data_IF_083243354431
#
_entry.id   IF_083243354431
#
_cell.length_a   1.000
_cell.length_b   1.000
_cell.length_c   1.000
_cell.angle_alpha   90.00
_cell.angle_beta   90.00
_cell.angle_gamma   90.00
#
_symmetry.space_group_name_H-M   'P 1'
#
loop_
_entity.id
_entity.type
_entity.pdbx_description
1 polymer ?
#
# COMPACT_ATOMS: atom_id res chain seq x y z
N UNK A 1 3.53 8.82 8.64
CA UNK A 1 2.79 7.34 9.55
C UNK A 1 2.85 6.46 8.82
N UNK A 2 3.21 6.08 7.60
CA UNK A 2 3.10 4.87 6.58
C UNK A 2 4.33 3.80 7.26
N UNK A 3 5.70 5.02 7.28
CA UNK A 3 6.79 4.72 7.55
C UNK A 3 6.75 3.61 8.92
N UNK A 4 6.46 4.84 10.20
CA UNK A 4 6.65 4.36 11.17
C UNK A 4 5.70 2.58 11.70
N UNK A 5 4.66 2.71 10.63
CA UNK A 5 3.61 1.57 10.95
C UNK A 5 3.20 1.02 9.89
N UNK A 6 4.11 -0.01 9.44
CA UNK A 6 4.23 -0.54 8.00
C UNK A 6 2.72 -1.47 7.61
N UNK A 7 2.39 -2.53 8.79
CA UNK A 7 1.36 -2.85 8.53
C UNK A 7 0.03 -2.52 8.86
N UNK A 8 -0.37 -1.08 8.94
CA UNK A 8 -1.14 -0.36 10.17
C UNK A 8 -2.04 -0.04 8.74
N UNK A 9 -1.68 0.44 7.72
CA UNK A 9 -2.69 1.03 6.88
C UNK A 9 -2.72 0.18 5.32
N UNK A 10 -4.26 0.15 4.47
CA UNK A 10 -4.41 -0.52 3.89
C UNK A 10 -3.86 -0.08 2.42
N UNK A 11 -3.78 1.05 2.54
CA UNK A 11 -2.97 2.08 1.02
C UNK A 11 -1.66 1.98 1.45
N UNK A 12 -1.05 1.89 -0.25
CA UNK A 12 0.65 1.81 0.28
C UNK A 12 0.90 3.18 -0.61
N UNK A 13 2.43 3.67 -0.39
CA UNK A 13 2.79 4.97 -0.76
C UNK A 13 2.21 5.00 -2.28
N UNK A 14 2.17 4.72 -3.34
CA UNK A 14 1.86 5.01 -4.30
C UNK A 14 0.22 5.41 -4.46
N UNK A 15 -0.88 4.83 -3.79
CA UNK A 15 -1.57 5.46 -3.55
C UNK A 15 -2.05 7.09 -3.11
N UNK A 16 -0.75 8.00 -2.47
CA UNK A 16 -0.21 9.09 -1.55
C UNK A 16 -0.35 9.77 -2.91
N UNK A 17 0.84 9.11 -3.81
CA UNK A 17 1.47 9.87 -4.87
C UNK A 17 0.53 10.43 -6.02
N UNK A 18 -1.10 9.56 -5.98
CA UNK A 18 -1.77 9.54 -7.19
C UNK A 18 -2.78 10.71 -6.65
N UNK A 19 -2.82 10.78 -5.03
CA UNK A 19 -3.53 11.36 -4.70
C UNK A 19 -2.76 13.27 -4.83
N UNK A 20 -1.91 13.33 -4.91
CA UNK A 20 -1.00 14.17 -4.86
C UNK A 20 -0.89 14.99 -6.48
N UNK A 21 -0.84 14.13 -7.36
CA UNK A 21 -0.49 14.36 -8.58
C UNK A 21 -1.73 14.79 -9.17
N UNK A 22 -3.35 14.14 -8.54
CA UNK A 22 -4.65 14.53 -8.56
C UNK A 22 -5.21 15.69 -7.99
N UNK A 23 -4.40 16.13 -7.38
CA UNK A 23 -4.75 17.60 -6.10
C UNK A 23 -4.27 18.65 -7.52
N UNK A 24 -3.20 18.15 -8.25
CA UNK A 24 -2.41 19.83 -9.35
C UNK A 24 -2.70 19.23 -10.44
N UNK A 25 -3.60 18.05 -10.71
CA UNK A 25 -3.83 17.96 -12.50
C UNK A 25 -5.67 18.70 -12.57
N UNK A 26 -6.00 18.88 -11.73
CA UNK A 26 -7.34 19.17 -12.18
C UNK A 26 -8.23 18.20 -13.01
N UNK A 27 -7.70 16.92 -13.13
CA UNK A 27 -8.51 16.20 -13.85
C UNK A 27 -9.84 15.41 -13.78
N UNK A 28 -10.05 15.66 -11.93
CA UNK A 28 -10.69 15.13 -11.28
C UNK A 28 -11.73 16.16 -10.54
N UNK A 29 -12.93 16.54 -10.17
CA UNK A 29 -13.47 17.46 -9.44
C UNK A 29 -13.35 17.02 -8.10
N UNK A 30 -12.79 15.57 -7.85
CA UNK A 30 -12.33 15.92 -6.39
C UNK A 30 -12.32 17.03 -5.02
N UNK A 31 -11.26 18.02 -6.10
CA UNK A 31 -10.73 18.76 -4.97
C UNK A 31 -10.60 20.51 -5.79
N UNK A 32 -11.92 20.28 -6.63
CA UNK A 32 -12.18 21.67 -7.37
C UNK A 32 -13.32 22.25 -6.02
N UNK A 33 -12.80 23.34 -5.68
CA UNK A 33 -13.65 24.62 -5.06
C UNK A 33 -12.92 24.79 -3.69
N UNK A 34 -13.71 25.54 -3.12
CA UNK A 34 -13.25 25.55 -1.50
C UNK A 34 -14.03 25.58 -0.55
N UNK A 35 -15.11 25.10 -0.64
CA UNK A 35 -16.54 24.73 0.43
C UNK A 35 -17.52 23.97 -0.76
N UNK A 36 -17.96 22.85 0.21
CA UNK A 36 -19.33 22.32 -1.17
C UNK A 36 -20.14 22.96 -1.25
N UNK A 37 -20.74 24.54 -0.39
CA UNK A 37 -21.64 25.69 -1.34
C UNK A 37 -21.12 25.45 -2.72
N UNK A 38 -19.93 25.93 -2.86
CA UNK A 38 -19.37 26.30 -4.46
C UNK A 38 -19.38 24.95 -4.78
N UNK A 39 -18.98 23.73 -4.82
CA UNK A 39 -19.16 22.52 -5.54
C UNK A 39 -20.78 22.21 -6.07
N UNK A 40 -21.47 22.52 -5.59
CA UNK A 40 -22.70 22.09 -5.63
C UNK A 40 -23.43 23.20 -6.40
N UNK A 41 -22.76 24.62 -6.53
CA UNK A 41 -23.11 25.61 -7.59
C UNK A 41 -22.92 25.14 -9.19
N UNK A 42 -21.65 25.36 -8.63
CA UNK A 42 -20.72 24.63 -9.67
C UNK A 42 -21.17 23.25 -10.50
N UNK A 43 -22.12 22.09 -9.82
CA UNK A 43 -22.36 21.05 -10.45
C UNK A 43 -21.57 19.92 -10.44
N UNK A 44 -20.12 19.88 -9.83
CA UNK A 44 -19.30 19.29 -9.90
C UNK A 44 -19.64 17.96 -9.97
N UNK A 45 -20.75 17.07 -9.11
CA UNK A 45 -20.52 16.01 -8.80
C UNK A 45 -21.14 15.38 -10.18
N UNK A 46 -21.72 16.30 -11.43
CA UNK A 46 -22.49 15.57 -12.71
C UNK A 46 -21.81 15.96 -13.49
N UNK A 47 -20.44 17.15 -13.48
CA UNK A 47 -19.85 17.73 -14.34
C UNK A 47 -18.35 16.98 -14.91
N UNK A 48 -18.20 16.40 -13.35
CA UNK A 48 -16.91 15.85 -13.42
C UNK A 48 -16.42 14.72 -12.90
N UNK A 49 -16.02 13.47 -13.24
CA UNK A 49 -15.92 12.23 -12.45
C UNK A 49 -14.79 12.45 -10.89
N UNK A 50 -15.03 11.80 -10.29
CA UNK A 50 -14.24 11.38 -9.11
C UNK A 50 -12.96 11.02 -9.06
N UNK A 51 -11.94 11.15 -8.36
CA UNK A 51 -10.69 10.54 -8.01
C UNK A 51 -10.80 9.15 -7.27
N UNK A 52 -11.72 8.72 -6.07
CA UNK A 52 -12.69 7.49 -5.70
C UNK A 52 -12.97 6.77 -6.78
N UNK A 53 -13.59 7.14 -8.13
CA UNK A 53 -14.19 6.42 -9.09
C UNK A 53 -12.94 5.69 -9.75
N UNK A 54 -11.73 6.21 -10.24
CA UNK A 54 -10.48 5.55 -10.90
C UNK A 54 -9.98 5.02 -9.88
N UNK A 55 -9.88 5.20 -8.48
CA UNK A 55 -8.75 4.97 -8.04
C UNK A 55 -9.34 3.43 -7.66
N UNK A 56 -10.60 3.28 -6.99
CA UNK A 56 -11.61 2.13 -6.68
C UNK A 56 -11.64 1.54 -7.80
N UNK A 57 -11.35 1.79 -9.30
CA UNK A 57 -11.13 0.59 -10.24
C UNK A 57 -10.10 -0.24 -10.31
N UNK A 58 -9.08 0.10 -9.46
CA UNK A 58 -7.63 -0.44 -9.33
C UNK A 58 -7.38 -0.32 -8.38
N UNK A 59 -7.94 -0.80 -7.39
CA UNK A 59 -7.34 -1.33 -5.86
C UNK A 59 -6.82 -1.46 -5.89
N UNK A 60 -6.10 -2.94 -6.55
CA UNK A 60 -5.30 -3.94 -6.40
C UNK A 60 -3.85 -3.14 -6.40
N UNK A 61 -4.04 -1.88 -7.09
CA UNK A 61 -2.47 -1.08 -7.12
C UNK A 61 -2.06 -0.18 -6.23
N UNK A 62 -2.81 -0.07 -5.49
CA UNK A 62 -3.02 0.85 -4.13
C UNK A 62 -3.18 0.37 -2.82
N UNK A 63 -3.43 -0.76 -2.88
CA UNK A 63 -3.61 -1.90 -1.30
C UNK A 63 -1.70 -2.18 -1.18
N UNK A 64 -1.58 -1.98 0.00
CA UNK A 64 -0.45 -2.24 1.08
C UNK A 64 -0.47 -3.62 0.66
N UNK A 65 0.33 -4.62 0.73
CA UNK A 65 0.48 -6.16 0.78
C UNK A 65 0.54 -6.67 2.05
N UNK A 66 1.35 -5.74 2.94
CA UNK A 66 1.78 -5.95 4.46
C UNK A 66 0.50 -5.23 5.11
N UNK A 67 -0.47 -5.17 4.89
CA UNK A 67 -1.99 -4.70 5.51
C UNK A 67 -2.33 -6.05 6.59
N UNK A 68 -2.60 -5.71 8.05
CA UNK A 68 -2.87 -7.01 8.69
C UNK A 68 -4.27 -6.22 9.42
N UNK A 69 -5.59 -6.58 9.14
CA UNK A 69 -6.69 -6.27 10.19
C UNK A 69 -6.62 -6.11 11.27
N UNK A 70 -5.85 -7.11 11.97
CA UNK A 70 -5.33 -7.00 13.42
C UNK A 70 -4.92 -6.32 13.89
N UNK A 71 -4.51 -4.89 13.64
CA UNK A 71 -3.84 -3.67 14.04
C UNK A 71 -5.09 -3.16 14.72
N UNK A 72 -6.20 -3.02 15.14
CA UNK A 72 -7.04 -2.06 16.40
C UNK A 72 -6.66 -1.65 16.91
N UNK A 73 -5.19 -0.99 17.26
CA UNK A 73 -4.37 0.11 18.31
C UNK A 73 -4.34 0.59 17.98
N UNK A 74 -4.65 1.68 19.13
CA UNK A 74 -4.26 3.44 18.48
C UNK A 74 -3.01 3.49 18.20
N UNK A 75 -2.60 3.97 17.07
CA UNK A 75 -0.99 4.32 16.78
C UNK A 75 -0.71 5.84 17.46
N UNK A 76 0.62 5.07 17.73
CA UNK A 76 1.38 6.50 19.08
C UNK A 76 2.36 7.11 17.94
N UNK A 77 2.46 7.80 16.68
CA UNK A 77 3.58 7.91 16.17
C UNK A 77 4.61 9.03 16.68
N UNK A 78 6.09 8.79 16.50
CA UNK A 78 6.86 9.59 17.13
C UNK A 78 7.22 10.82 15.75
N UNK A 79 6.87 12.29 16.55
CA UNK A 79 7.52 13.62 16.29
C UNK A 79 9.07 14.01 16.31
N UNK A 80 9.56 12.77 16.88
CA UNK A 80 11.06 13.77 16.76
C UNK A 80 11.70 13.60 15.50
N UNK A 81 12.62 14.54 14.94
CA UNK A 81 13.48 14.78 13.77
C UNK A 81 14.30 13.82 13.48
N UNK A 82 14.58 12.67 14.33
CA UNK A 82 15.34 11.56 13.85
C UNK A 82 14.85 10.47 13.60
N UNK A 83 13.51 10.64 13.34
CA UNK A 83 12.45 9.09 13.53
C UNK A 83 11.69 9.82 11.77
N UNK A 84 11.44 11.29 12.03
CA UNK A 84 11.34 12.13 10.25
C UNK A 84 11.91 11.69 9.20
N UNK A 85 11.23 11.45 8.19
CA UNK A 85 11.94 11.16 6.81
C UNK A 85 11.71 12.15 6.16
N UNK A 86 12.51 12.81 5.07
CA UNK A 86 12.48 13.22 3.88
C UNK A 86 11.63 12.38 3.09
N UNK A 87 10.32 12.52 2.37
CA UNK A 87 9.29 11.45 1.47
C UNK A 87 10.10 11.96 0.42
N UNK A 88 11.41 10.52 -0.03
CA UNK A 88 12.37 10.79 -1.12
C UNK A 88 11.30 10.19 -2.23
N UNK A 89 10.28 9.55 -1.92
CA UNK A 89 9.11 9.11 -3.25
C UNK A 89 7.96 9.76 -4.09
N UNK A 90 8.20 10.92 -3.04
CA UNK A 90 7.32 12.47 -3.66
C UNK A 90 8.46 13.09 -4.45
N UNK A 91 8.88 13.82 -3.49
CA UNK A 91 9.86 15.26 -3.30
C UNK A 91 11.15 14.82 -4.32
N UNK A 92 11.86 13.40 -4.48
CA UNK A 92 12.97 13.31 -5.48
C UNK A 92 12.46 12.46 -6.41
N UNK A 93 11.51 12.34 -6.49
CA UNK A 93 11.30 11.28 -7.49
C UNK A 93 11.63 11.24 -9.00
N UNK A 94 11.98 12.90 -9.44
CA UNK A 94 12.53 13.37 -10.72
C UNK A 94 13.87 13.09 -10.85
N UNK A 95 14.84 13.05 -9.83
CA UNK A 95 16.00 12.66 -9.60
C UNK A 95 16.47 11.37 -10.15
N UNK A 96 17.13 10.84 -11.78
CA UNK A 96 17.45 9.99 -12.01
C UNK A 96 18.58 8.71 -11.17
N UNK A 97 19.01 9.14 -9.91
CA UNK A 97 19.91 8.90 -9.27
C UNK A 97 18.87 8.10 -7.86
N UNK A 98 18.01 8.73 -7.84
CA UNK A 98 16.95 8.35 -6.78
C UNK A 98 16.04 7.73 -6.92
N UNK A 99 15.66 7.74 -8.43
CA UNK A 99 14.42 6.53 -8.55
C UNK A 99 14.92 4.94 -8.29
N UNK A 100 14.02 4.39 -7.60
CA UNK A 100 14.03 2.87 -7.61
C UNK A 100 13.91 2.05 -8.94
N UNK A 101 15.18 1.29 -9.38
CA UNK A 101 15.30 0.22 -10.08
C UNK A 101 14.18 -0.44 -10.75
N UNK A 102 13.06 -0.88 -9.96
CA UNK A 102 11.99 -1.12 -10.21
C UNK A 102 11.13 -0.58 -9.45
N UNK A 103 9.93 -0.67 -9.87
CA UNK A 103 8.65 0.13 -9.08
C UNK A 103 7.95 -0.49 -7.93
N UNK A 104 8.02 0.28 -6.90
CA UNK A 104 7.63 -0.58 -5.52
C UNK A 104 6.65 -1.57 -5.70
N UNK A 105 5.41 -1.02 -6.43
CA UNK A 105 4.66 -1.69 -6.63
C UNK A 105 4.71 -3.09 -7.55
N UNK A 106 5.55 -3.45 -7.94
CA UNK A 106 5.93 -4.31 -8.66
C UNK A 106 6.98 -5.33 -7.78
N UNK A 107 8.03 -4.79 -6.80
CA UNK A 107 8.40 -5.35 -5.93
C UNK A 107 7.56 -6.13 -5.02
N UNK A 108 6.66 -5.22 -4.62
CA UNK A 108 5.80 -5.52 -3.51
C UNK A 108 4.96 -7.20 -3.91
N UNK A 109 4.23 -6.76 -5.08
CA UNK A 109 3.49 -7.65 -6.01
C UNK A 109 4.78 -9.32 -5.92
N UNK A 110 6.13 -8.57 -6.71
CA UNK A 110 6.53 -10.02 -6.62
C UNK A 110 7.10 -10.98 -5.25
N UNK A 111 7.27 -9.61 -4.47
CA UNK A 111 7.15 -10.22 -2.78
C UNK A 111 5.58 -10.88 -2.19
N UNK A 112 5.27 -10.58 -2.58
CA UNK A 112 3.90 -11.60 -2.17
C UNK A 112 3.91 -12.47 -2.70
N UNK A 113 4.27 -12.84 -3.82
CA UNK A 113 3.86 -13.81 -4.65
C UNK A 113 5.07 -14.70 -4.16
N UNK A 114 6.66 -14.67 -4.10
CA UNK A 114 7.61 -15.27 -2.86
C UNK A 114 6.75 -15.82 -1.81
N UNK A 115 6.13 -14.64 -0.50
CA UNK A 115 5.67 -14.94 0.31
C UNK A 115 4.76 -16.21 0.24
N UNK A 116 3.62 -16.39 -0.57
CA UNK A 116 2.68 -17.32 -0.71
C UNK A 116 3.52 -19.01 -1.01
N UNK A 117 4.64 -18.65 -2.38
CA UNK A 117 5.70 -20.05 -2.47
C UNK A 117 5.95 -20.31 -1.10
N UNK A 118 6.96 -19.24 -0.59
CA UNK A 118 7.28 -19.90 0.92
C UNK A 118 6.47 -20.53 1.72
N UNK A 119 5.15 -19.71 1.96
CA UNK A 119 4.33 -20.73 3.08
C UNK A 119 4.23 -21.92 2.74
N UNK A 120 3.62 -21.93 1.44
CA UNK A 120 3.13 -23.67 0.60
C UNK A 120 4.35 -24.49 1.07
N UNK A 121 5.40 -23.85 0.62
CA UNK A 121 6.47 -24.83 0.75
C UNK A 121 6.83 -24.95 2.17
N UNK A 122 6.64 -24.29 2.96
CA UNK A 122 6.97 -24.77 4.40
C UNK A 122 5.78 -25.58 5.33
N UNK A 123 4.85 -25.40 4.72
CA UNK A 123 3.32 -26.48 5.10
C UNK A 123 4.01 -27.64 4.39
N UNK A 124 4.37 -28.08 3.33
CA UNK A 124 4.98 -29.48 2.82
C UNK A 124 5.72 -29.98 3.47
N UNK A 125 7.05 -28.81 3.97
CA UNK A 125 7.85 -29.44 4.55
C UNK A 125 7.71 -30.08 6.11
N UNK A 126 6.36 -29.41 7.01
CA UNK A 126 6.12 -29.42 7.90
C UNK A 126 5.33 -30.68 7.69
N UNK A 127 5.00 -31.41 6.54
CA UNK A 127 4.10 -32.33 6.67
C UNK A 127 5.06 -33.54 6.16
N UNK A 128 6.25 -33.21 5.73
CA UNK A 128 7.16 -34.20 4.82
C UNK A 128 8.14 -34.49 6.80
N UNK A 129 7.94 -34.05 7.14
CA UNK A 129 8.75 -33.86 8.68
C UNK A 129 7.69 -34.84 9.75
N UNK A 130 6.62 -34.51 9.70
CA UNK A 130 5.57 -35.11 10.37
C UNK A 130 5.28 -36.47 10.42
N UNK A 131 5.65 -36.90 8.75
CA UNK A 131 5.24 -38.24 8.22
C UNK A 131 6.70 -39.27 8.12
N UNK A 132 7.96 -38.97 8.09
CA UNK A 132 9.18 -39.07 8.90
C UNK A 132 8.92 -39.41 10.47
N UNK A 133 8.84 -38.85 11.20
CA UNK A 133 8.33 -38.93 12.40
C UNK A 133 7.48 -39.97 13.20
N UNK A 134 6.21 -39.83 12.60
CA UNK A 134 5.26 -40.94 12.44
C UNK A 134 6.11 -42.05 11.93
N UNK A 135 6.75 -42.35 11.17
CA UNK A 135 6.83 -43.59 10.64
C UNK A 135 8.26 -44.16 11.47
N UNK A 136 9.16 -43.05 12.04
CA UNK A 136 10.19 -43.72 12.79
C UNK A 136 9.62 -44.19 14.17
N UNK A 137 8.12 -43.49 14.62
CA UNK A 137 7.77 -43.60 15.76
C UNK A 137 7.38 -45.47 15.56
N UNK A 138 6.62 -45.71 14.61
CA UNK A 138 6.01 -46.96 14.42
C UNK A 138 7.08 -48.04 14.33
N UNK A 139 8.42 -47.85 13.39
CA UNK A 139 8.89 -48.80 13.30
C UNK A 139 10.41 -48.92 14.90
N UNK A 140 10.04 -48.45 15.57
CA UNK A 140 10.60 -48.40 16.81
C UNK A 140 9.76 -49.32 17.63
#
# INVERSE_FOLDING_TARGET
MTVQFPYAFEFNEHFLVTILDHLYSCLFGTFIGNCEKQREKLKVRVKTMSLWSFINSQLEIYKNPLYTESIQQVLFPSASIRKLELWKGYYLRWNPRMRPQEAEFERCRHLQVLIKLLREKCQELQEQQQRESQIATVVA
#
